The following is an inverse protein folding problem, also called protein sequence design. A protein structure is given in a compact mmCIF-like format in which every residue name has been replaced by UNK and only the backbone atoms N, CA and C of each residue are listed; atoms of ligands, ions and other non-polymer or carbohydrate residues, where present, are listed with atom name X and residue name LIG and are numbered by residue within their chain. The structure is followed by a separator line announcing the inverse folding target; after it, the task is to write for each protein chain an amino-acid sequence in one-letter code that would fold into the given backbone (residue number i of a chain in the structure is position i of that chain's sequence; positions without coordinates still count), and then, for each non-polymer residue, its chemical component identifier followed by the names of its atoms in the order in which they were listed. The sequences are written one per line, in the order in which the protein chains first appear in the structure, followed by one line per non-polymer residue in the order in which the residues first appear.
data_IF_019264583935
#
_entry.id   IF_019264583935
#
_cell.length_a   1.000
_cell.length_b   1.000
_cell.length_c   1.000
_cell.angle_alpha   90.00
_cell.angle_beta   90.00
_cell.angle_gamma   90.00
#
_symmetry.space_group_name_H-M   'P 1'
#
loop_
_entity.id
_entity.type
_entity.pdbx_description
1 polymer ?
#
# COMPACT_ATOMS: atom_id res chain seq x y z
N UNK A 1 -11.60 -9.92 -1.86
CA UNK A 1 -10.54 -9.91 -2.62
C UNK A 1 -10.20 -11.29 -3.16
N UNK A 2 -11.40 -12.12 -3.22
CA UNK A 2 -11.49 -14.08 -3.62
C UNK A 2 -11.37 -13.92 -5.34
N UNK A 3 -11.80 -12.69 -6.06
CA UNK A 3 -11.36 -12.64 -7.54
C UNK A 3 -9.81 -12.61 -7.67
N UNK A 4 -9.22 -11.40 -6.55
CA UNK A 4 -7.86 -11.22 -6.96
C UNK A 4 -6.72 -12.76 -6.54
N UNK A 5 -7.59 -13.44 -5.42
CA UNK A 5 -6.86 -13.88 -5.34
C UNK A 5 -6.65 -15.39 -6.61
N UNK A 6 -8.02 -15.35 -7.03
CA UNK A 6 -8.05 -15.96 -8.03
C UNK A 6 -6.90 -15.90 -8.86
N UNK A 7 -7.21 -14.77 -9.81
CA UNK A 7 -6.46 -13.86 -10.96
C UNK A 7 -5.05 -14.26 -10.45
N UNK A 8 -4.43 -14.10 -9.60
CA UNK A 8 -3.41 -14.33 -8.83
C UNK A 8 -2.56 -16.07 -8.92
N UNK A 9 -3.26 -17.06 -8.23
CA UNK A 9 -3.24 -18.58 -8.48
C UNK A 9 -3.31 -18.65 -10.05
N UNK A 10 -3.67 -17.91 -10.77
CA UNK A 10 -3.91 -18.18 -12.11
C UNK A 10 -2.80 -17.64 -12.71
N UNK A 11 -2.04 -16.48 -12.22
CA UNK A 11 -0.89 -16.23 -12.76
C UNK A 11 -1.38 -15.04 -14.11
N UNK A 12 -2.80 -14.48 -13.96
CA UNK A 12 -3.61 -13.44 -14.78
C UNK A 12 -3.76 -11.98 -14.12
N UNK A 13 -3.35 -11.89 -13.30
CA UNK A 13 -3.18 -10.33 -12.80
C UNK A 13 -2.09 -9.41 -13.78
N UNK A 14 -2.86 -7.90 -14.16
CA UNK A 14 -2.17 -7.18 -14.50
C UNK A 14 -0.78 -6.80 -14.03
N UNK A 15 0.05 -5.64 -13.79
CA UNK A 15 1.39 -5.43 -13.29
C UNK A 15 0.92 -4.48 -12.34
N UNK A 16 -0.32 -4.16 -11.81
CA UNK A 16 -0.48 -3.31 -10.86
C UNK A 16 -0.95 -3.64 -9.86
N UNK A 17 -2.41 -5.15 -10.48
CA UNK A 17 -2.97 -5.67 -8.85
C UNK A 17 -2.06 -6.62 -8.88
N UNK A 18 -0.43 -7.14 -9.14
CA UNK A 18 0.58 -7.53 -8.74
C UNK A 18 1.10 -6.93 -7.45
N UNK A 19 1.04 -5.70 -7.51
CA UNK A 19 0.98 -5.38 -6.23
C UNK A 19 0.59 -5.50 -4.71
N UNK A 20 -0.42 -5.54 -4.98
CA UNK A 20 -1.03 -6.22 -3.98
C UNK A 20 -0.51 -7.67 -2.98
N UNK A 21 -0.03 -8.63 -3.95
CA UNK A 21 0.85 -9.85 -3.59
C UNK A 21 2.43 -9.80 -3.73
N UNK A 22 2.63 -8.68 -3.81
CA UNK A 22 4.63 -8.66 -4.02
C UNK A 22 4.76 -9.19 -2.72
N UNK A 23 5.72 -10.22 -2.73
CA UNK A 23 6.59 -10.31 -1.58
C UNK A 23 8.17 -10.61 -1.88
N UNK A 24 8.93 -9.83 -1.26
CA UNK A 24 8.26 -9.38 0.41
C UNK A 24 7.51 -8.01 0.19
N UNK A 25 6.67 -7.71 1.01
CA UNK A 25 6.06 -6.74 0.80
C UNK A 25 7.23 -5.56 1.71
N UNK A 26 6.79 -4.29 1.02
CA UNK A 26 7.89 -3.04 2.17
C UNK A 26 7.24 -3.11 3.63
N UNK A 27 8.09 -2.30 4.52
CA UNK A 27 7.89 -2.83 5.71
C UNK A 27 6.98 -1.53 6.25
N UNK A 28 6.72 -0.42 5.71
CA UNK A 28 5.96 0.44 5.57
C UNK A 28 5.40 0.83 4.53
N UNK A 29 3.82 1.21 4.31
CA UNK A 29 3.32 1.71 3.08
C UNK A 29 2.30 2.61 3.15
N UNK A 30 2.51 3.92 2.35
CA UNK A 30 1.85 5.16 2.85
C UNK A 30 1.04 5.35 1.41
N UNK A 31 -0.43 5.35 0.96
CA UNK A 31 -1.37 5.70 0.07
C UNK A 31 -2.32 6.78 0.30
N UNK A 32 -2.81 7.44 -0.72
CA UNK A 32 -3.80 8.81 -0.70
C UNK A 32 -5.31 8.25 -1.08
N UNK A 33 -5.62 7.52 0.06
CA UNK A 33 -7.22 6.92 -0.76
C UNK A 33 -7.86 8.10 -1.74
N UNK A 34 -7.81 9.16 -1.78
CA UNK A 34 -8.63 10.50 -2.43
C UNK A 34 -8.27 10.09 -3.71
N UNK A 35 -7.01 10.34 -4.36
CA UNK A 35 -6.24 10.05 -5.56
C UNK A 35 -6.09 8.90 -6.09
N UNK A 36 -5.55 7.45 -4.98
CA UNK A 36 -5.49 6.47 -5.15
C UNK A 36 -6.15 5.45 -4.44
N UNK A 37 -7.80 5.21 -4.86
CA UNK A 37 -8.41 4.34 -3.88
C UNK A 37 -8.05 3.18 -3.82
N UNK A 38 -7.41 2.63 -4.79
CA UNK A 38 -7.03 1.04 -4.86
C UNK A 38 -5.44 0.70 -4.11
N UNK A 39 -4.80 1.61 -3.62
CA UNK A 39 -3.38 1.27 -2.83
C UNK A 39 -2.53 1.03 -4.06
N UNK A 40 -2.27 1.44 -5.05
CA UNK A 40 -1.44 1.18 -6.33
C UNK A 40 0.28 1.62 -6.63
N UNK A 41 -0.22 2.86 -5.75
CA UNK A 41 0.93 3.85 -5.57
C UNK A 41 1.56 4.37 -4.46
N UNK A 42 1.94 3.41 -3.80
CA UNK A 42 2.68 3.55 -2.57
C UNK A 42 4.04 4.95 -2.46
N UNK A 43 3.71 5.96 -1.93
CA UNK A 43 4.85 6.91 -1.58
C UNK A 43 4.82 7.33 -0.26
N UNK A 44 5.12 6.33 0.69
CA UNK A 44 6.59 6.41 1.77
C UNK A 44 7.51 6.93 1.87
N UNK A 45 8.49 7.25 0.75
CA UNK A 45 9.62 7.75 0.36
C UNK A 45 9.50 9.59 -0.50
N UNK A 46 8.10 9.90 -0.53
CA UNK A 46 7.42 10.88 -0.76
C UNK A 46 7.81 12.27 -0.16
N UNK A 47 8.90 12.79 0.12
CA UNK A 47 9.40 14.06 0.55
C UNK A 47 8.10 15.18 1.11
N UNK A 48 7.20 14.91 0.21
CA UNK A 48 5.85 15.99 0.25
C UNK A 48 4.93 15.40 1.05
N UNK A 49 5.09 14.28 1.81
CA UNK A 49 4.20 13.80 2.88
C UNK A 49 5.10 13.57 4.36
N UNK A 50 5.89 13.72 4.29
CA UNK A 50 6.64 13.41 5.38
C UNK A 50 6.39 14.02 6.61
N UNK A 51 5.58 14.70 6.82
CA UNK A 51 5.17 15.44 8.14
C UNK A 51 3.82 14.11 8.22
N UNK A 52 2.95 14.12 7.18
CA UNK A 52 1.95 13.48 7.32
C UNK A 52 2.35 11.98 7.90
N UNK A 53 3.06 11.70 7.37
CA UNK A 53 3.65 10.00 7.30
C UNK A 53 4.07 10.27 8.82
N UNK A 54 4.54 10.81 9.64
CA UNK A 54 5.34 11.14 11.04
C UNK A 54 4.47 11.30 11.69
N UNK A 55 3.11 12.48 11.79
CA UNK A 55 2.01 12.25 12.33
C UNK A 55 1.21 11.20 12.68
N UNK A 56 1.04 10.07 11.39
CA UNK A 56 0.45 8.82 11.47
C UNK A 56 0.94 7.75 12.52
N UNK A 57 2.87 7.96 12.10
CA UNK A 57 3.58 6.95 12.97
C UNK A 57 3.86 7.31 14.60
N UNK A 58 3.24 8.43 14.70
CA UNK A 58 2.99 9.18 16.11
C UNK A 58 1.62 8.89 16.94
N UNK A 59 0.77 8.57 15.48
CA UNK A 59 -0.44 8.24 16.40
C UNK A 59 -0.67 6.63 16.56
N UNK A 60 -0.20 5.90 15.95
CA UNK A 60 -0.22 4.46 15.51
C UNK A 60 0.74 3.94 16.99
N UNK A 61 2.28 4.40 17.60
CA UNK A 61 2.53 4.36 18.73
C UNK A 61 1.76 4.63 19.76
N UNK A 62 0.65 5.47 19.89
CA UNK A 62 0.28 5.93 21.06
C UNK A 62 -0.96 4.72 21.40
N UNK A 63 -1.40 4.09 20.90
CA UNK A 63 -2.18 3.19 20.76
C UNK A 63 -2.29 2.09 21.13
N UNK A 64 -0.68 1.52 21.63
CA UNK A 64 -0.16 0.46 22.04
C UNK A 64 -0.14 0.66 23.82
#
# INVERSE_FOLDING_TARGET
MQHLSYLNNKKLLSKQEKLWFQNPKSFEEFYDLKNDPFELNNMIDDIRYKDEISNLREATRLLD
#
